data_IF_263200790950
#
_entry.id   IF_263200790950
#
_cell.length_a   1.000
_cell.length_b   1.000
_cell.length_c   1.000
_cell.angle_alpha   90.00
_cell.angle_beta   90.00
_cell.angle_gamma   90.00
#
_symmetry.space_group_name_H-M   'P 1'
#
loop_
_entity.id
_entity.type
_entity.pdbx_description
1 polymer ?
#
# COMPACT_ATOMS: atom_id res chain seq x y z
N UNK A 1 -10.47 3.38 -23.51
CA UNK A 1 -10.09 3.35 -22.27
C UNK A 1 -8.99 3.04 -22.06
N UNK A 2 -8.78 3.87 -20.65
CA UNK A 2 -7.54 4.40 -19.84
C UNK A 2 -6.18 3.53 -19.18
N UNK A 3 -6.75 3.27 -17.79
CA UNK A 3 -6.03 2.39 -17.03
C UNK A 3 -6.76 0.94 -16.77
N UNK A 4 -5.95 -0.11 -15.97
CA UNK A 4 -6.69 -1.16 -15.32
C UNK A 4 -6.31 -0.83 -14.29
N UNK A 5 -7.16 -1.21 -13.03
CA UNK A 5 -6.87 -1.53 -11.40
C UNK A 5 -7.32 -2.75 -10.87
N UNK A 6 -6.63 -2.86 -9.88
CA UNK A 6 -7.40 -4.62 -8.95
C UNK A 6 -7.58 -4.11 -7.67
N UNK A 7 -8.22 -4.61 -6.67
CA UNK A 7 -7.96 -4.43 -5.22
C UNK A 7 -7.85 -5.90 -4.65
N UNK A 8 -6.63 -6.13 -4.10
CA UNK A 8 -6.51 -7.60 -3.49
C UNK A 8 -6.46 -7.50 -2.39
N UNK A 9 -6.99 -8.42 -1.46
CA UNK A 9 -7.19 -8.59 0.47
C UNK A 9 -7.05 -9.57 0.93
N UNK A 10 -6.74 -9.93 2.11
CA UNK A 10 -5.84 -11.07 2.67
C UNK A 10 -4.51 -11.66 2.44
N UNK A 11 -4.28 -12.41 2.70
CA UNK A 11 -3.12 -13.15 2.43
C UNK A 11 -2.27 -12.88 1.50
N UNK A 12 -2.99 -12.93 0.08
CA UNK A 12 -2.71 -12.76 -1.26
C UNK A 12 -2.27 -10.89 -1.40
N UNK A 13 -2.36 -10.07 -0.71
CA UNK A 13 -2.41 -8.56 -0.22
C UNK A 13 -0.88 -8.35 0.44
N UNK A 14 -0.75 -9.39 0.96
CA UNK A 14 0.58 -9.58 2.23
C UNK A 14 1.26 -10.22 0.99
N UNK A 15 0.99 -11.04 0.50
CA UNK A 15 2.58 -11.58 -0.41
C UNK A 15 3.03 -10.88 -1.54
N UNK A 16 1.82 -9.68 -2.21
CA UNK A 16 1.84 -9.24 -3.20
C UNK A 16 2.83 -7.55 -2.77
N UNK A 17 2.07 -7.46 -1.44
CA UNK A 17 2.97 -6.43 -1.33
C UNK A 17 4.91 -6.22 -0.31
N UNK A 18 4.99 -7.92 0.34
CA UNK A 18 6.00 -8.47 0.61
C UNK A 18 7.05 -8.46 -1.03
N UNK A 19 6.88 -8.96 -1.73
CA UNK A 19 7.21 -8.93 -3.40
C UNK A 19 7.71 -7.33 -3.57
N UNK A 20 6.85 -6.30 -3.40
CA UNK A 20 6.65 -5.12 -4.23
C UNK A 20 7.31 -3.98 -3.35
N UNK A 21 7.67 -4.29 -2.07
CA UNK A 21 8.51 -4.00 -1.04
C UNK A 21 10.31 -4.08 -1.27
N UNK A 22 10.14 -5.21 -1.61
CA UNK A 22 11.68 -6.07 -2.15
C UNK A 22 12.59 -5.56 -3.37
N UNK A 23 11.50 -4.51 -3.92
CA UNK A 23 12.21 -4.53 -5.51
C UNK A 23 12.61 -3.12 -4.92
N UNK A 24 12.01 -2.24 -3.69
CA UNK A 24 12.27 -0.92 -2.73
C UNK A 24 13.19 -1.16 -2.04
N UNK A 25 13.83 -2.31 -1.93
CA UNK A 25 14.83 -2.30 -0.51
C UNK A 25 14.14 -2.24 0.40
N UNK A 26 12.83 -2.18 0.78
CA UNK A 26 12.06 -1.80 1.88
C UNK A 26 12.56 -0.40 2.42
N UNK A 27 12.74 0.10 1.55
CA UNK A 27 12.97 1.41 1.51
C UNK A 27 11.96 2.70 1.14
N UNK A 28 11.44 3.43 1.90
CA UNK A 28 10.01 4.28 1.53
C UNK A 28 10.52 5.62 2.18
N UNK A 29 10.01 6.84 1.35
CA UNK A 29 10.22 8.37 1.63
C UNK A 29 9.13 8.67 2.32
N UNK A 30 8.65 9.40 3.56
CA UNK A 30 7.85 9.78 4.44
C UNK A 30 7.07 10.65 3.77
N UNK A 31 7.12 11.16 2.30
CA UNK A 31 6.22 12.25 1.26
C UNK A 31 5.43 10.67 0.80
N UNK A 32 5.29 9.47 1.08
CA UNK A 32 4.77 8.18 0.00
C UNK A 32 2.99 8.00 1.20
N UNK A 33 3.47 8.48 2.78
CA UNK A 33 2.51 8.54 3.93
C UNK A 33 1.79 9.25 3.74
N UNK A 34 0.23 9.02 3.03
CA UNK A 34 -0.44 10.34 3.53
C UNK A 34 -1.03 10.54 5.00
N UNK A 35 -1.43 11.63 5.14
CA UNK A 35 -2.29 12.23 6.88
C UNK A 35 -3.04 11.10 7.24
N UNK A 36 -4.10 10.38 6.43
CA UNK A 36 -5.08 9.36 6.64
C UNK A 36 -4.64 8.04 6.88
N UNK A 37 -2.74 8.00 7.63
CA UNK A 37 -2.44 6.72 7.29
C UNK A 37 -2.17 5.45 6.28
N UNK A 38 -2.30 6.01 4.72
CA UNK A 38 -2.61 5.19 3.84
C UNK A 38 -0.76 5.34 3.19
N UNK A 39 -0.48 4.26 2.85
CA UNK A 39 0.84 4.69 1.92
C UNK A 39 0.67 4.14 0.31
N UNK A 40 1.49 4.44 -0.51
CA UNK A 40 1.75 3.45 -1.39
C UNK A 40 3.25 3.87 -2.46
N UNK A 41 3.85 3.11 -3.76
CA UNK A 41 5.13 3.43 -4.26
C UNK A 41 4.86 2.85 -5.02
N UNK A 42 5.51 3.27 -6.73
CA UNK A 42 5.20 2.76 -7.77
C UNK A 42 6.83 2.00 -8.33
N UNK A 43 6.17 0.82 -8.88
CA UNK A 43 7.19 0.23 -10.05
C UNK A 43 7.33 0.70 -11.13
N UNK A 44 8.50 0.76 -11.53
CA UNK A 44 8.45 0.82 -13.26
C UNK A 44 8.38 -0.05 -13.63
N UNK A 45 8.82 -1.58 -13.24
CA UNK A 45 8.97 -2.62 -14.39
C UNK A 45 8.16 -4.04 -13.71
N UNK A 46 7.14 -4.42 -14.07
CA UNK A 46 6.44 -5.90 -13.69
C UNK A 46 7.44 -6.97 -13.13
N UNK A 47 8.60 -6.69 -14.38
CA UNK A 47 9.57 -8.39 -13.99
C UNK A 47 10.50 -7.80 -12.73
N UNK A 48 10.60 -6.84 -12.47
CA UNK A 48 11.23 -6.98 -11.19
C UNK A 48 10.50 -7.70 -9.59
N UNK A 49 9.09 -8.14 -10.05
CA UNK A 49 8.05 -8.56 -9.10
C UNK A 49 8.31 -10.17 -9.23
N UNK A 50 9.49 -10.47 -9.96
CA UNK A 50 9.45 -12.24 -10.46
C UNK A 50 8.54 -12.53 -11.42
N UNK A 51 7.83 -11.77 -12.26
CA UNK A 51 7.37 -12.09 -13.45
C UNK A 51 7.89 -12.02 -14.65
N UNK A 52 7.77 -13.81 -15.38
CA UNK A 52 8.09 -13.95 -16.29
C UNK A 52 8.12 -13.03 -17.74
N UNK A 53 8.74 -12.22 -18.21
CA UNK A 53 9.10 -11.93 -19.24
C UNK A 53 8.18 -12.43 -20.78
N UNK A 54 7.26 -11.52 -21.08
CA UNK A 54 6.89 -12.01 -22.47
C UNK A 54 6.77 -10.86 -23.33
N UNK A 55 7.41 -10.32 -24.50
CA UNK A 55 7.34 -9.84 -25.95
C UNK A 55 6.32 -9.77 -26.10
N UNK A 56 5.08 -10.03 -26.01
CA UNK A 56 3.57 -9.93 -26.45
C UNK A 56 3.21 -8.86 -25.90
N UNK A 57 3.42 -9.09 -24.50
CA UNK A 57 2.95 -7.95 -22.85
C UNK A 57 3.61 -6.61 -23.34
N UNK A 58 5.14 -6.94 -23.09
CA UNK A 58 6.03 -5.91 -23.21
C UNK A 58 6.19 -5.31 -21.63
N UNK A 59 6.79 -4.54 -21.41
CA UNK A 59 7.12 -4.12 -20.14
C UNK A 59 6.30 -2.74 -19.11
N UNK A 60 5.55 -3.09 -18.26
CA UNK A 60 5.12 -2.29 -17.93
C UNK A 60 5.44 -1.90 -16.36
N UNK A 61 5.11 -0.67 -15.74
CA UNK A 61 4.74 0.08 -14.37
C UNK A 61 3.53 -0.16 -14.10
N UNK A 62 3.89 -0.10 -12.64
CA UNK A 62 2.62 -0.46 -11.54
C UNK A 62 2.87 0.67 -10.31
N UNK A 63 1.10 1.19 -9.84
CA UNK A 63 1.34 1.81 -8.62
C UNK A 63 0.63 1.20 -7.84
N UNK A 64 1.10 0.30 -6.30
CA UNK A 64 1.01 -0.25 -5.23
C UNK A 64 0.35 1.08 -4.48
N UNK A 65 -1.28 1.09 -3.95
CA UNK A 65 -1.66 2.12 -2.73
C UNK A 65 -2.29 0.82 -1.76
N UNK A 66 -1.45 1.59 -0.65
CA UNK A 66 -1.48 0.23 0.49
C UNK A 66 -2.92 1.40 1.46
N UNK A 67 -4.23 0.32 1.75
CA UNK A 67 -5.01 1.39 2.67
C UNK A 67 -5.37 0.68 4.16
N UNK A 68 -4.46 1.57 4.97
CA UNK A 68 -4.63 1.00 6.41
C UNK A 68 -5.78 1.17 7.38
N UNK A 69 -6.39 0.22 7.99
CA UNK A 69 -7.43 0.03 8.84
C UNK A 69 -6.97 -0.30 9.75
N UNK A 70 -8.15 0.39 10.83
CA UNK A 70 -8.05 -0.90 12.06
C UNK A 70 -9.56 -1.58 12.24
N UNK A 71 -9.67 -2.49 12.87
CA UNK A 71 -11.15 -3.35 12.89
C UNK A 71 -12.03 -2.59 13.14
N UNK A 72 -13.23 -2.21 13.04
CA UNK A 72 -14.35 -1.26 12.84
C UNK A 72 -14.44 -0.32 12.09
N UNK A 73 -13.16 -0.06 10.68
CA UNK A 73 -13.47 0.77 10.26
C UNK A 73 -14.82 -0.02 8.81
N UNK A 74 -15.85 -0.65 9.27
CA UNK A 74 -16.95 -1.35 8.50
C UNK A 74 -18.53 -0.11 8.86
N UNK A 75 -17.97 0.42 9.79
CA UNK A 75 -19.41 0.93 10.34
C UNK A 75 -19.49 2.33 9.12
N UNK A 76 -18.50 2.74 8.37
CA UNK A 76 -18.38 3.63 7.28
C UNK A 76 -19.20 3.18 6.12
N UNK A 77 -19.04 1.78 5.72
CA UNK A 77 -19.64 1.38 4.32
C UNK A 77 -20.11 0.46 4.83
N UNK A 78 -20.97 0.00 5.98
CA UNK A 78 -22.32 -0.80 5.68
C UNK A 78 -23.74 -0.27 5.58
N UNK A 79 -24.94 -0.83 5.09
CA UNK A 79 -25.62 -0.14 4.52
C UNK A 79 -26.53 0.23 5.62
N UNK A 80 -26.82 -0.31 6.65
CA UNK A 80 -27.62 -0.19 8.01
C UNK A 80 -26.88 0.61 9.01
N UNK A 81 -27.25 1.52 9.65
CA UNK A 81 -26.99 2.49 11.06
C UNK A 81 -25.55 3.17 9.94
N UNK A 82 -25.49 3.42 9.52
CA UNK A 82 -24.09 4.08 9.31
C UNK A 82 -23.55 5.14 10.08
N UNK A 83 -22.19 4.84 10.78
CA UNK A 83 -21.94 5.83 11.23
C UNK A 83 -20.05 6.67 11.29
N UNK A 84 -20.20 7.52 11.24
CA UNK A 84 -18.59 8.36 11.47
C UNK A 84 -17.46 7.86 12.69
N UNK A 85 -16.26 6.88 11.62
CA UNK A 85 -15.00 6.76 12.98
C UNK A 85 -14.43 8.07 13.32
N UNK A 86 -14.89 7.65 14.93
CA UNK A 86 -13.88 9.05 15.59
C UNK A 86 -12.80 8.79 15.52
N UNK A 87 -12.59 10.30 16.21
CA UNK A 87 -10.80 10.43 15.89
C UNK A 87 -9.58 9.58 16.04
N UNK A 88 -10.31 8.91 17.54
CA UNK A 88 -9.01 8.23 18.18
C UNK A 88 -9.03 6.59 17.46
N UNK A 89 -9.66 6.51 16.85
CA UNK A 89 -9.69 4.99 15.83
C UNK A 89 -8.93 5.57 14.81
N UNK A 90 -8.98 6.57 14.10
CA UNK A 90 -8.65 6.49 13.00
C UNK A 90 -6.94 6.52 12.71
N UNK A 91 -6.07 5.89 11.95
CA UNK A 91 -4.92 5.75 11.62
C UNK A 91 -4.47 6.98 10.90
N UNK A 92 -3.13 7.14 11.70
CA UNK A 92 -2.24 8.39 11.65
C UNK A 92 -0.78 8.03 10.45
N UNK A 93 -0.48 9.24 9.91
CA UNK A 93 0.37 9.12 9.20
C UNK A 93 1.61 8.73 10.03
N UNK A 94 2.37 8.61 11.38
CA UNK A 94 3.25 8.21 11.70
C UNK A 94 2.79 7.05 12.78
N UNK A 95 1.56 6.58 13.01
CA UNK A 95 1.15 5.41 13.25
C UNK A 95 1.95 4.63 12.10
N UNK A 96 1.27 4.55 10.75
CA UNK A 96 1.66 3.81 9.82
C UNK A 96 2.88 3.81 9.46
N UNK A 97 3.94 4.62 9.62
CA UNK A 97 5.29 4.93 9.63
C UNK A 97 6.21 3.99 10.75
N UNK A 98 5.76 4.03 11.53
CA UNK A 98 5.91 3.06 12.87
C UNK A 98 5.37 1.45 12.91
N UNK A 99 4.41 1.59 12.23
CA UNK A 99 3.97 0.36 11.46
C UNK A 99 4.86 -0.58 10.36
N UNK A 100 5.04 -0.11 9.52
CA UNK A 100 5.93 -0.22 8.64
C UNK A 100 7.61 -0.40 8.80
N UNK A 101 8.39 0.23 9.69
CA UNK A 101 9.42 0.18 10.83
C UNK A 101 9.19 -1.07 11.01
N UNK A 102 7.89 -1.24 11.71
CA UNK A 102 7.84 -2.86 12.93
C UNK A 102 7.24 -4.09 12.09
N UNK A 103 7.04 -3.88 10.90
CA UNK A 103 6.48 -5.19 10.29
C UNK A 103 7.28 -5.85 9.10
N UNK A 104 8.33 -4.79 8.66
CA UNK A 104 9.01 -5.09 7.51
C UNK A 104 10.12 -4.29 7.76
N UNK A 105 11.04 -3.95 8.82
CA UNK A 105 11.59 -3.63 9.07
C UNK A 105 12.30 -2.28 8.34
N UNK A 106 11.33 -1.73 8.03
CA UNK A 106 11.41 -0.87 6.46
C UNK A 106 12.21 0.43 6.99
N UNK A 107 12.68 1.37 5.82
CA UNK A 107 13.99 2.50 6.05
C UNK A 107 13.05 3.58 5.39
N UNK A 108 12.67 4.59 6.26
CA UNK A 108 12.24 6.08 6.12
C UNK A 108 13.10 6.92 5.70
N UNK A 109 13.25 7.46 4.32
CA UNK A 109 14.08 8.12 3.98
C UNK A 109 13.36 9.95 3.88
N UNK A 110 14.17 10.92 4.39
CA UNK A 110 13.79 12.15 4.42
C UNK A 110 14.19 12.68 2.79
N UNK A 111 14.79 12.29 1.99
CA UNK A 111 15.00 12.39 0.79
C UNK A 111 13.93 13.41 0.08
N UNK A 112 14.38 14.70 -0.05
CA UNK A 112 13.46 15.92 -1.01
C UNK A 112 13.07 14.83 -2.48
#
# INVERSE_FOLDING_TARGET
>A
KIAVHVTVRGPKAEEILERGLKVKEYELKKSNFSETGNFGFGIQEHIDLGIKYDPSIGIYGMDFFVCMNRPGNRITKRRRCVAKVGANHRVNKEETMNWFKQRYDGILTNKK
#
